data_IF_537383646434
#
_entry.id   IF_537383646434
#
_cell.length_a   1.000
_cell.length_b   1.000
_cell.length_c   1.000
_cell.angle_alpha   90.00
_cell.angle_beta   90.00
_cell.angle_gamma   90.00
#
_symmetry.space_group_name_H-M   'P 1'
#
loop_
_entity.id
_entity.type
_entity.pdbx_description
1 polymer ?
#
# COMPACT_ATOMS: atom_id res chain seq x y z
N UNK A 1 -12.30 23.35 21.27
CA UNK A 1 -11.31 22.53 21.70
C UNK A 1 -9.68 22.46 20.95
N UNK A 2 -8.90 22.00 21.77
CA UNK A 2 -7.77 22.46 21.08
C UNK A 2 -6.74 21.12 20.52
N UNK A 3 -7.87 19.97 20.66
CA UNK A 3 -7.74 18.59 20.31
C UNK A 3 -8.86 17.87 19.68
N UNK A 4 -9.05 17.06 18.49
CA UNK A 4 -9.90 16.24 18.20
C UNK A 4 -8.91 14.69 18.07
N UNK A 5 -10.52 14.10 17.87
CA UNK A 5 -10.13 12.52 17.64
C UNK A 5 -10.35 12.54 16.10
N UNK A 6 -9.32 11.19 15.57
CA UNK A 6 -9.21 11.22 14.14
C UNK A 6 -10.01 9.46 14.14
N UNK A 7 -11.02 9.54 13.23
CA UNK A 7 -11.14 7.69 13.14
C UNK A 7 -10.63 6.99 12.33
N UNK A 8 -10.36 6.06 12.56
CA UNK A 8 -10.33 4.99 11.47
C UNK A 8 -10.75 5.10 10.10
N UNK A 9 -10.17 5.44 8.84
CA UNK A 9 -10.80 5.47 7.65
C UNK A 9 -11.64 4.17 7.09
N UNK A 10 -12.87 4.12 6.49
CA UNK A 10 -13.63 3.06 6.16
C UNK A 10 -13.49 3.13 4.52
N UNK A 11 -12.85 2.40 3.85
CA UNK A 11 -12.64 2.25 2.31
C UNK A 11 -13.74 0.99 1.87
N UNK A 12 -14.09 1.33 0.27
CA UNK A 12 -14.29 0.09 -0.52
C UNK A 12 -13.47 -0.91 -0.53
N UNK A 13 -13.44 -2.52 -0.41
CA UNK A 13 -12.55 -3.34 -0.60
C UNK A 13 -12.27 -3.24 -2.05
N UNK A 14 -11.09 -3.60 -2.64
CA UNK A 14 -10.54 -3.93 -3.79
C UNK A 14 -10.54 -5.35 -3.99
N UNK A 15 -10.81 -6.23 -3.30
CA UNK A 15 -11.08 -7.45 -3.18
C UNK A 15 -12.00 -8.03 -4.23
N UNK A 16 -12.89 -7.20 -4.42
CA UNK A 16 -14.22 -6.99 -5.88
C UNK A 16 -14.02 -6.69 -6.50
N UNK A 17 -12.86 -5.96 -6.77
CA UNK A 17 -12.83 -5.09 -8.27
C UNK A 17 -12.42 -6.45 -9.60
N UNK A 18 -12.83 -7.73 -9.78
CA UNK A 18 -13.06 -8.29 -10.62
C UNK A 18 -13.47 -8.08 -11.71
N UNK A 19 -14.75 -7.55 -12.02
CA UNK A 19 -15.16 -6.36 -12.52
C UNK A 19 -14.48 -5.42 -13.32
N UNK A 20 -13.55 -4.47 -12.40
CA UNK A 20 -12.66 -3.61 -13.04
C UNK A 20 -11.67 -4.39 -13.65
N UNK A 21 -11.23 -5.22 -14.01
CA UNK A 21 -9.76 -6.30 -14.26
C UNK A 21 -10.53 -6.59 -15.63
N UNK A 22 -11.86 -6.92 -15.64
CA UNK A 22 -12.41 -7.29 -16.90
C UNK A 22 -12.75 -6.15 -17.50
N UNK A 23 -12.85 -4.72 -17.44
CA UNK A 23 -13.55 -4.31 -17.90
C UNK A 23 -12.13 -3.43 -19.05
N UNK A 24 -11.41 -3.90 -17.77
CA UNK A 24 -9.60 -2.88 -18.67
C UNK A 24 -9.12 -3.85 -19.56
N UNK A 25 -9.74 -5.29 -19.61
CA UNK A 25 -8.99 -6.06 -20.54
C UNK A 25 -7.88 -7.04 -19.54
N UNK A 26 -7.53 -6.06 -18.36
CA UNK A 26 -6.27 -7.02 -18.02
C UNK A 26 -6.77 -8.85 -17.15
N UNK A 27 -6.01 -9.32 -16.99
CA UNK A 27 -6.22 -10.55 -16.18
C UNK A 27 -6.26 -10.30 -15.01
N UNK A 28 -7.24 -10.73 -14.32
CA UNK A 28 -7.09 -10.57 -12.91
C UNK A 28 -6.65 -11.27 -12.01
N UNK A 29 -5.34 -11.12 -10.85
CA UNK A 29 -4.54 -11.91 -10.17
C UNK A 29 -5.11 -13.02 -10.15
N UNK A 30 -4.36 -13.85 -9.79
CA UNK A 30 -4.41 -15.32 -9.35
C UNK A 30 -4.58 -15.58 -7.86
N UNK A 31 -3.60 -15.96 -7.19
CA UNK A 31 -3.60 -16.23 -6.03
C UNK A 31 -2.91 -14.47 -5.05
N UNK A 32 -2.28 -13.80 -6.43
CA UNK A 32 -1.88 -12.96 -5.32
C UNK A 32 -3.30 -11.63 -5.29
N UNK A 33 -3.05 -11.10 -3.92
CA UNK A 33 -4.61 -10.79 -3.64
C UNK A 33 -3.65 -9.07 -2.89
N UNK A 34 -4.46 -8.03 -3.15
CA UNK A 34 -4.23 -6.43 -2.10
C UNK A 34 -4.00 -6.73 -0.84
N UNK A 35 -2.94 -6.73 -0.11
CA UNK A 35 -2.65 -6.46 1.27
C UNK A 35 -2.79 -4.77 1.66
N UNK A 36 -2.71 -4.06 0.99
CA UNK A 36 -2.83 -2.46 0.85
C UNK A 36 -2.68 -1.99 -0.21
N UNK A 37 -3.91 -0.83 -1.03
CA UNK A 37 -3.08 0.23 -1.23
C UNK A 37 -3.14 1.47 -1.35
N UNK A 38 -2.34 2.65 -1.32
CA UNK A 38 -1.59 3.87 -1.18
C UNK A 38 -3.08 4.81 -1.34
N UNK A 39 -4.28 4.23 -2.26
CA UNK A 39 -5.23 5.10 -2.14
C UNK A 39 -6.04 4.85 -0.79
N UNK A 40 -5.58 3.96 0.50
CA UNK A 40 -5.95 3.93 1.83
C UNK A 40 -5.15 5.15 2.49
N UNK A 41 -4.06 5.28 2.17
CA UNK A 41 -2.88 6.17 2.70
C UNK A 41 -2.01 6.00 2.76
N UNK A 42 -1.27 5.88 4.07
CA UNK A 42 0.28 5.13 4.20
C UNK A 42 0.27 3.91 5.00
N UNK A 43 0.31 2.82 4.27
CA UNK A 43 0.52 1.22 4.71
C UNK A 43 1.47 1.30 6.00
N UNK A 44 2.28 1.96 6.59
CA UNK A 44 3.20 1.63 7.69
C UNK A 44 2.62 2.80 8.55
N UNK A 45 2.27 3.81 8.56
CA UNK A 45 1.75 4.54 9.20
C UNK A 45 0.30 4.04 10.68
N UNK A 46 -0.59 3.12 9.66
CA UNK A 46 -1.89 1.90 10.34
C UNK A 46 -0.99 0.99 11.57
N UNK A 47 -0.10 0.55 11.05
CA UNK A 47 0.68 -0.22 11.80
C UNK A 47 1.02 0.33 13.21
N UNK A 48 1.15 1.27 13.53
CA UNK A 48 1.59 1.84 15.10
C UNK A 48 -0.03 2.16 15.55
N UNK A 49 -0.91 2.43 14.63
CA UNK A 49 -2.31 2.13 15.40
C UNK A 49 -2.59 1.19 15.57
N UNK A 50 -2.47 -0.13 14.92
CA UNK A 50 -3.51 -0.97 14.92
C UNK A 50 -2.67 -2.02 15.27
N UNK A 51 -3.53 -2.70 16.45
CA UNK A 51 -3.12 -3.35 17.64
C UNK A 51 -2.36 -5.12 16.90
N UNK A 52 -1.03 -5.80 16.32
CA UNK A 52 -0.78 -7.11 16.05
C UNK A 52 -1.96 -7.97 15.48
N UNK A 53 -3.02 -8.06 16.34
CA UNK A 53 -4.38 -9.09 16.09
C UNK A 53 -5.71 -8.23 15.55
N UNK A 54 -5.44 -7.33 15.51
CA UNK A 54 -6.37 -6.61 14.21
C UNK A 54 -6.18 -6.22 12.88
N UNK A 55 -4.42 -7.19 12.44
CA UNK A 55 -3.58 -7.11 11.05
C UNK A 55 -4.41 -8.38 10.35
N UNK A 56 -4.39 -8.02 9.24
CA UNK A 56 -4.88 -8.64 8.27
C UNK A 56 -3.51 -10.04 8.33
N UNK A 57 -3.57 -11.18 7.71
CA UNK A 57 -2.92 -12.00 7.20
C UNK A 57 -1.74 -11.67 6.91
N UNK A 58 -2.33 -10.51 5.95
CA UNK A 58 -0.82 -9.92 5.03
C UNK A 58 0.22 -8.77 6.03
N UNK A 59 -0.25 -8.78 7.14
CA UNK A 59 0.47 -7.82 8.43
C UNK A 59 -0.13 -6.32 8.09
N UNK A 60 -1.09 -5.87 6.73
CA UNK A 60 -1.73 -4.77 7.10
C UNK A 60 -3.06 -4.52 7.82
N UNK A 61 -3.39 -3.65 8.16
CA UNK A 61 -4.71 -3.35 8.20
C UNK A 61 -5.77 -3.34 7.31
N UNK A 62 -6.77 -4.20 7.45
CA UNK A 62 -8.07 -3.99 6.55
C UNK A 62 -8.56 -3.01 6.57
N UNK A 63 -9.15 -1.95 5.89
CA UNK A 63 -10.04 -0.59 6.12
C UNK A 63 -10.94 -0.88 5.45
N UNK A 64 -11.51 -1.90 4.85
CA UNK A 64 -12.67 -2.00 4.50
C UNK A 64 -14.05 -2.66 4.86
N UNK A 65 -14.97 -1.65 4.93
CA UNK A 65 -16.46 -1.91 6.05
C UNK A 65 -16.37 -3.06 6.42
N UNK A 66 -16.35 -4.10 5.50
CA UNK A 66 -16.91 -5.44 5.85
C UNK A 66 -15.59 -5.96 7.02
N UNK A 67 -14.85 -5.72 7.42
CA UNK A 67 -14.27 -6.09 8.77
C UNK A 67 -15.24 -6.99 9.92
N UNK A 68 -16.23 -6.73 9.50
CA UNK A 68 -17.44 -7.64 10.94
C UNK A 68 -17.15 -9.13 9.98
N UNK A 69 -17.13 -9.45 9.18
CA UNK A 69 -17.69 -10.76 8.62
C UNK A 69 -16.03 -11.55 8.79
N UNK A 70 -15.04 -11.11 8.32
CA UNK A 70 -13.85 -12.01 8.05
C UNK A 70 -13.41 -12.62 9.54
N UNK A 71 -13.85 -13.78 9.47
CA UNK A 71 -13.36 -14.92 10.92
C UNK A 71 -11.91 -15.25 10.07
N UNK A 72 -10.78 -14.30 11.27
CA UNK A 72 -9.57 -14.53 11.24
C UNK A 72 -9.24 -16.21 11.62
N UNK A 73 -8.45 -16.48 11.12
CA UNK A 73 -7.76 -18.17 11.16
C UNK A 73 -7.20 -18.25 12.81
N UNK A 74 -6.91 -17.21 13.23
CA UNK A 74 -6.07 -16.89 14.67
C UNK A 74 -6.86 -15.72 15.34
N UNK A 75 -8.17 -15.65 15.12
CA UNK A 75 -8.65 -14.18 15.82
C UNK A 75 -8.74 -15.04 17.32
N UNK A 76 -8.51 -15.09 18.13
CA UNK A 76 -8.83 -15.75 19.79
C UNK A 76 -9.97 -15.06 20.52
N UNK A 77 -10.76 -13.70 19.76
CA UNK A 77 -11.77 -12.88 20.00
C UNK A 77 -12.94 -12.99 19.42
N UNK A 78 -14.04 -13.58 19.85
CA UNK A 78 -15.20 -13.57 19.09
C UNK A 78 -15.76 -12.65 18.29
N UNK A 79 -15.80 -12.44 17.00
CA UNK A 79 -16.54 -11.10 16.48
C UNK A 79 -17.76 -10.78 16.83
N UNK A 80 -17.77 -10.72 18.04
CA UNK A 80 -19.51 -10.11 18.97
C UNK A 80 -19.24 -8.49 19.29
N UNK A 81 -18.13 -7.64 18.98
CA UNK A 81 -18.36 -5.96 19.64
C UNK A 81 -19.28 -5.53 17.91
N UNK A 82 -20.62 -5.87 18.11
CA UNK A 82 -21.36 -4.82 17.64
C UNK A 82 -21.15 -3.83 18.06
N UNK A 83 -20.45 -2.71 17.29
CA UNK A 83 -20.40 -1.32 17.78
C UNK A 83 -19.86 -0.70 16.66
N UNK A 84 -20.89 0.48 15.94
CA UNK A 84 -20.89 1.14 15.06
C UNK A 84 -19.47 2.81 15.87
N UNK A 85 -18.82 2.23 16.56
CA UNK A 85 -17.81 2.99 16.95
C UNK A 85 -16.23 3.05 16.37
N UNK A 86 -16.45 3.76 14.90
CA UNK A 86 -15.06 4.12 14.08
C UNK A 86 -13.98 3.84 14.98
N UNK A 87 -13.16 3.30 15.65
CA UNK A 87 -12.10 3.36 16.76
C UNK A 87 -11.16 4.64 16.32
N UNK A 88 -10.62 5.36 17.03
CA UNK A 88 -10.12 6.78 16.83
C UNK A 88 -8.63 6.15 16.78
N UNK A 89 -8.17 6.60 15.72
CA UNK A 89 -6.75 5.96 15.75
C UNK A 89 -5.75 6.80 16.01
N UNK A 90 -5.82 8.01 16.38
CA UNK A 90 -5.05 9.16 16.57
C UNK A 90 -5.89 10.37 16.98
N UNK A 91 -5.36 11.64 17.52
CA UNK A 91 -5.64 12.69 17.92
C UNK A 91 -5.04 13.93 17.40
N UNK A 92 -5.57 14.77 16.47
CA UNK A 92 -4.77 16.27 16.23
C UNK A 92 -5.12 16.61 17.32
N UNK A 93 -3.94 17.54 17.67
CA UNK A 93 -4.04 19.16 17.99
C UNK A 93 -3.38 19.98 17.82
N UNK A 94 -4.15 21.55 17.91
CA UNK A 94 -4.28 22.61 16.60
C UNK A 94 -2.65 23.39 17.11
N UNK A 95 -2.80 23.16 18.09
CA UNK A 95 -1.41 23.99 19.02
C UNK A 95 -0.14 23.27 18.78
N UNK A 96 -0.22 22.14 18.54
CA UNK A 96 0.89 21.26 18.29
C UNK A 96 1.16 21.11 16.92
N UNK A 97 0.13 21.04 15.51
CA UNK A 97 -0.02 20.62 13.92
C UNK A 97 0.08 21.80 13.55
N UNK A 98 -0.25 22.95 14.08
CA UNK A 98 -0.55 24.19 13.14
C UNK A 98 0.00 25.85 13.48
N UNK A 99 0.79 25.42 15.20
CA UNK A 99 1.50 26.24 15.40
C UNK A 99 2.77 26.34 15.32
N UNK A 100 3.39 27.63 15.78
CA UNK A 100 2.34 29.23 15.25
C UNK A 100 1.83 29.22 14.56
N UNK A 101 0.18 29.65 14.09
CA UNK A 101 -0.30 29.82 13.61
C UNK A 101 0.51 31.36 12.19
N UNK A 102 1.26 31.17 11.00
CA UNK A 102 1.48 32.44 10.89
C UNK A 102 0.71 32.75 9.14
N UNK A 103 -0.28 33.66 9.71
CA UNK A 103 -1.11 33.83 8.40
C UNK A 103 -0.88 34.76 7.30
N UNK A 104 0.44 34.85 6.70
CA UNK A 104 1.49 34.42 5.84
C UNK A 104 2.07 33.54 5.21
N UNK A 105 2.00 32.31 5.99
CA UNK A 105 2.54 30.86 5.48
C UNK A 105 1.73 30.71 4.17
N UNK A 106 2.56 30.15 3.38
CA UNK A 106 1.71 29.44 2.20
C UNK A 106 1.11 28.33 2.40
N UNK A 107 0.12 27.95 1.34
CA UNK A 107 0.24 26.56 1.67
C UNK A 107 1.30 26.00 1.35
N UNK A 108 2.18 25.58 0.62
CA UNK A 108 3.08 24.94 0.41
C UNK A 108 3.97 25.09 1.55
N UNK A 109 4.31 26.62 2.10
CA UNK A 109 4.89 26.21 3.21
C UNK A 109 4.97 25.39 4.49
N UNK A 110 3.26 25.68 4.81
CA UNK A 110 2.47 24.92 5.52
C UNK A 110 2.98 23.01 5.36
N UNK A 111 2.47 22.96 3.97
CA UNK A 111 2.60 20.94 4.28
C UNK A 111 4.26 20.89 4.22
N UNK A 112 4.62 21.59 3.53
CA UNK A 112 6.48 21.19 4.33
C UNK A 112 6.65 20.94 5.45
N UNK A 113 6.24 21.94 5.79
CA UNK A 113 6.24 21.63 7.76
C UNK A 113 5.61 20.51 8.35
N UNK A 114 4.14 20.36 7.59
CA UNK A 114 3.61 19.06 8.18
C UNK A 114 4.12 17.79 8.08
N UNK A 115 4.47 17.56 6.43
CA UNK A 115 5.39 16.64 5.84
C UNK A 115 6.76 16.23 6.42
N UNK A 116 7.72 17.11 6.61
CA UNK A 116 8.90 16.66 6.40
C UNK A 116 9.53 17.27 7.93
N UNK A 117 8.99 18.55 8.81
CA UNK A 117 9.52 18.78 10.01
C UNK A 117 9.79 17.58 11.19
N UNK A 118 10.38 17.05 11.68
CA UNK A 118 10.29 16.34 12.51
C UNK A 118 9.89 16.10 14.10
N UNK A 119 9.33 17.18 14.01
CA UNK A 119 7.83 17.33 15.16
C UNK A 119 7.08 17.42 14.81
N UNK A 120 6.69 17.36 13.82
CA UNK A 120 5.16 17.62 13.17
C UNK A 120 4.73 16.22 12.41
N UNK A 121 5.88 15.73 11.59
CA UNK A 121 5.58 14.86 10.39
C UNK A 121 5.08 13.34 11.04
N UNK A 122 5.63 12.86 11.68
CA UNK A 122 5.26 11.51 12.69
C UNK A 122 4.19 12.08 13.37
N UNK A 123 3.61 12.83 14.46
CA UNK A 123 2.70 13.34 14.89
C UNK A 123 1.32 13.82 14.06
N UNK A 124 1.41 14.63 13.02
CA UNK A 124 0.05 15.43 12.65
C UNK A 124 -0.15 14.78 11.12
N UNK A 125 1.41 14.63 10.23
CA UNK A 125 1.37 14.38 8.97
C UNK A 125 0.08 13.12 8.85
N UNK A 126 0.49 12.53 9.32
CA UNK A 126 0.00 10.96 9.16
C UNK A 126 -1.60 11.16 9.87
N UNK A 127 -2.23 11.81 11.02
CA UNK A 127 -2.75 12.00 11.47
C UNK A 127 -4.43 12.74 10.57
N UNK A 128 -3.42 13.69 10.11
CA UNK A 128 -4.04 14.69 8.87
C UNK A 128 -4.13 14.15 7.56
N UNK A 129 -3.41 13.27 7.66
CA UNK A 129 -3.70 12.57 5.87
C UNK A 129 -5.47 11.52 6.48
N UNK A 130 -5.26 10.66 7.78
CA UNK A 130 -6.17 10.04 8.07
C UNK A 130 -7.66 10.91 8.08
N UNK A 131 -7.53 11.69 8.62
CA UNK A 131 -8.79 12.56 8.78
C UNK A 131 -9.31 12.96 7.16
N UNK A 132 -8.48 13.81 6.45
CA UNK A 132 -8.97 13.88 5.37
C UNK A 132 -9.42 12.59 4.54
N UNK A 133 -8.60 11.30 4.25
CA UNK A 133 -8.63 10.23 3.85
C UNK A 133 -10.42 9.65 4.44
N UNK A 134 -10.54 9.83 5.68
CA UNK A 134 -12.25 8.95 6.35
C UNK A 134 -13.38 10.71 6.00
N UNK A 135 -13.24 12.04 5.76
CA UNK A 135 -13.54 12.90 5.30
C UNK A 135 -13.97 12.74 3.91
N UNK A 136 -12.82 12.03 2.81
CA UNK A 136 -12.95 11.47 1.85
C UNK A 136 -14.63 10.39 1.28
N UNK A 137 -14.82 10.10 2.23
CA UNK A 137 -15.81 8.77 2.04
C UNK A 137 -15.07 7.60 1.56
N UNK A 138 -15.70 6.34 1.41
CA UNK A 138 -15.16 5.47 0.79
C UNK A 138 -14.07 5.46 -0.81
N UNK A 139 -14.54 6.53 -1.38
CA UNK A 139 -13.81 6.77 -2.79
C UNK A 139 -12.49 7.25 -2.08
N UNK A 140 -12.33 7.62 -0.94
CA UNK A 140 -10.87 7.92 -0.51
C UNK A 140 -9.89 9.39 -0.83
N UNK A 141 -10.35 9.85 -1.54
CA UNK A 141 -9.81 11.17 -2.23
C UNK A 141 -10.15 12.18 -2.61
N UNK A 142 -11.36 12.87 -2.24
CA UNK A 142 -11.97 13.42 -2.78
C UNK A 142 -11.57 14.94 -2.22
N UNK A 143 -11.28 14.77 -0.62
CA UNK A 143 -11.23 16.13 0.28
C UNK A 143 -9.89 16.51 -0.19
N UNK A 144 -8.94 15.80 -0.78
CA UNK A 144 -7.83 15.57 -1.42
C UNK A 144 -7.57 16.64 -2.68
N UNK A 145 -8.72 16.78 -3.33
CA UNK A 145 -8.78 17.57 -4.16
C UNK A 145 -9.35 18.50 -4.87
N UNK A 146 -8.89 19.33 -5.57
CA UNK A 146 -9.69 20.77 -5.54
C UNK A 146 -11.15 20.84 -6.22
N UNK A 147 -12.40 21.41 -6.16
CA UNK A 147 -13.49 21.76 -6.68
C UNK A 147 -13.44 20.85 -8.19
N UNK A 148 -14.78 20.59 -8.58
CA UNK A 148 -15.05 20.40 -9.90
C UNK A 148 -14.86 21.27 -10.71
N UNK A 149 -15.06 22.56 -10.64
CA UNK A 149 -14.86 24.04 -11.15
C UNK A 149 -13.69 23.95 -11.40
N UNK A 150 -12.80 24.43 -10.41
CA UNK A 150 -11.17 24.53 -10.41
C UNK A 150 -10.25 24.31 -11.93
N UNK A 151 -10.61 25.33 -12.06
CA UNK A 151 -9.78 25.04 -13.56
C UNK A 151 -8.36 25.95 -13.51
N UNK A 152 -7.79 26.03 -14.85
CA UNK A 152 -6.29 27.13 -14.41
C UNK A 152 -5.95 26.96 -16.22
N UNK A 153 -5.58 28.08 -16.16
CA UNK A 153 -4.68 28.42 -17.75
C UNK A 153 -3.18 27.80 -17.39
N UNK A 154 -3.18 27.54 -18.41
CA UNK A 154 -1.61 26.67 -18.35
C UNK A 154 -0.92 26.97 -20.01
N UNK A 155 0.25 27.33 -20.72
CA UNK A 155 0.86 27.48 -21.39
C UNK A 155 0.32 26.32 -22.79
N UNK A 156 0.09 26.54 -23.57
CA UNK A 156 -0.38 25.74 -24.82
C UNK A 156 0.75 24.71 -25.21
N UNK A 157 2.44 25.03 -24.66
CA UNK A 157 3.52 24.38 -24.91
C UNK A 157 3.68 23.58 -23.60
N UNK A 158 2.97 23.53 -22.85
CA UNK A 158 3.39 22.99 -21.97
C UNK A 158 1.89 21.20 -22.07
N UNK A 159 2.26 20.73 -23.62
CA UNK A 159 1.53 19.53 -24.00
C UNK A 159 2.58 18.20 -23.27
N UNK A 160 3.72 18.64 -23.30
CA UNK A 160 4.49 17.61 -22.19
C UNK A 160 3.49 17.11 -20.66
N UNK A 161 3.67 18.29 -20.38
CA UNK A 161 2.94 18.03 -18.43
C UNK A 161 1.24 17.13 -19.27
N UNK A 162 0.65 16.91 -19.97
CA UNK A 162 -0.22 16.26 -19.60
C UNK A 162 0.22 14.50 -19.69
N UNK A 163 1.51 14.34 -19.77
CA UNK A 163 2.10 13.02 -19.90
C UNK A 163 2.73 12.92 -18.37
N UNK A 164 3.30 13.59 -17.65
CA UNK A 164 3.83 13.61 -16.90
C UNK A 164 2.68 14.72 -15.40
N UNK A 165 2.30 14.49 -15.20
CA UNK A 165 1.61 15.19 -13.71
C UNK A 165 2.60 14.51 -12.72
N UNK A 166 3.94 15.32 -12.48
CA UNK A 166 4.89 15.16 -11.09
C UNK A 166 5.08 16.57 -10.62
N UNK A 167 5.76 16.38 -8.68
CA UNK A 167 6.06 17.30 -8.16
C UNK A 167 7.78 17.30 -8.66
N UNK A 168 8.64 18.45 -8.34
CA UNK A 168 9.59 18.84 -8.61
C UNK A 168 10.85 17.80 -8.43
N UNK A 169 11.58 17.09 -8.65
CA UNK A 169 12.68 16.06 -8.35
C UNK A 169 13.89 16.43 -8.35
N UNK A 170 14.15 17.32 -6.99
CA UNK A 170 14.81 17.86 -6.27
C UNK A 170 15.15 16.96 -5.00
N UNK A 171 16.82 16.96 -4.82
CA UNK A 171 17.40 16.46 -3.65
C UNK A 171 16.72 16.90 -2.53
N UNK A 172 16.47 18.29 -2.22
CA UNK A 172 16.00 18.73 -1.10
C UNK A 172 14.80 19.55 -0.61
N UNK A 173 13.83 19.15 -0.13
CA UNK A 173 12.48 19.39 -0.39
C UNK A 173 12.54 21.19 0.29
N UNK A 174 13.63 21.47 1.02
CA UNK A 174 13.81 22.70 1.76
C UNK A 174 13.83 24.12 0.90
N UNK A 175 14.58 23.32 -0.54
CA UNK A 175 14.87 24.75 -1.51
C UNK A 175 13.82 24.37 -2.86
N UNK A 176 12.71 23.04 -2.65
CA UNK A 176 11.74 23.09 -3.89
C UNK A 176 10.86 23.91 -3.67
N UNK A 177 10.38 24.18 -4.66
CA UNK A 177 9.10 25.32 -4.43
C UNK A 177 7.55 24.49 -5.56
N UNK A 178 6.89 23.70 -4.41
CA UNK A 178 5.74 23.37 -4.63
C UNK A 178 4.75 24.21 -5.21
N UNK A 179 4.76 25.71 -5.29
CA UNK A 179 3.56 26.05 -5.70
C UNK A 179 3.15 25.87 -7.08
N UNK A 180 1.48 25.86 -6.75
CA UNK A 180 0.95 25.83 -8.53
C UNK A 180 1.84 26.54 -9.53
N UNK A 181 1.96 27.78 -9.68
CA UNK A 181 2.96 28.20 -10.62
C UNK A 181 4.64 28.34 -11.06
N UNK A 182 5.30 27.55 -9.95
CA UNK A 182 6.36 26.55 -10.08
C UNK A 182 5.86 25.03 -10.57
N UNK A 183 5.36 24.36 -10.61
CA UNK A 183 4.97 23.24 -10.51
C UNK A 183 4.34 23.27 -12.35
N UNK A 184 3.53 24.03 -12.54
CA UNK A 184 2.54 24.37 -14.04
C UNK A 184 3.61 25.28 -14.46
N UNK A 185 4.63 25.75 -14.50
CA UNK A 185 5.07 26.51 -14.79
C UNK A 185 4.55 27.99 -15.66
N UNK A 186 3.99 28.97 -15.01
CA UNK A 186 2.93 29.57 -15.26
C UNK A 186 3.52 30.94 -15.72
N UNK A 187 4.53 31.31 -14.44
CA UNK A 187 5.50 32.32 -14.96
C UNK A 187 6.59 32.20 -15.77
N UNK A 188 6.81 31.19 -16.88
CA UNK A 188 7.84 31.18 -17.61
C UNK A 188 7.57 32.48 -18.55
N UNK A 189 8.80 33.38 -18.56
CA UNK A 189 9.22 34.90 -19.02
C UNK A 189 9.63 34.40 -20.59
N UNK A 190 9.28 32.79 -21.26
CA UNK A 190 9.78 32.62 -22.28
C UNK A 190 8.16 32.47 -23.05
N UNK A 191 7.16 32.37 -22.41
CA UNK A 191 5.78 32.42 -23.06
C UNK A 191 5.06 33.27 -23.76
N UNK A 192 5.91 33.38 -24.91
CA UNK A 192 6.14 34.61 -26.13
C UNK A 192 4.55 34.35 -26.89
N UNK A 193 3.67 35.35 -26.09
CA UNK A 193 2.03 35.83 -26.15
C UNK A 193 1.29 34.19 -26.76
N UNK A 194 1.54 32.92 -26.21
CA UNK A 194 1.42 32.34 -26.47
C UNK A 194 -0.14 31.57 -26.14
N UNK A 195 -0.93 30.91 -26.90
CA UNK A 195 -2.09 30.31 -27.09
C UNK A 195 -1.97 29.53 -25.46
N UNK A 196 -2.62 30.02 -24.73
CA UNK A 196 -3.34 28.85 -23.34
C UNK A 196 -4.29 27.91 -23.22
N UNK A 197 -4.18 27.22 -22.65
CA UNK A 197 -5.39 26.18 -22.42
C UNK A 197 -5.88 25.76 -21.62
N UNK A 198 -6.95 26.11 -21.31
CA UNK A 198 -7.73 25.50 -19.70
C UNK A 198 -7.35 24.49 -19.56
N UNK A 199 -6.78 23.91 -18.21
CA UNK A 199 -6.89 22.51 -17.66
C UNK A 199 -7.90 22.47 -16.41
N UNK A 200 -8.53 21.08 -16.21
CA UNK A 200 -9.36 20.91 -14.74
C UNK A 200 -8.05 20.95 -14.21
N UNK A 201 -8.36 21.42 -12.95
CA UNK A 201 -6.92 21.12 -11.47
C UNK A 201 -6.91 19.91 -10.95
N UNK A 202 -8.20 19.48 -10.69
CA UNK A 202 -8.76 18.33 -10.25
C UNK A 202 -8.67 17.34 -10.89
N UNK A 203 -8.96 17.10 -11.89
CA UNK A 203 -8.18 15.87 -12.92
C UNK A 203 -6.56 15.86 -12.99
N UNK A 204 -5.51 17.18 -13.21
CA UNK A 204 -4.44 17.44 -12.75
C UNK A 204 -3.78 16.98 -11.08
N UNK A 205 -4.19 17.44 -10.29
CA UNK A 205 -4.16 16.79 -9.14
C UNK A 205 -4.52 15.16 -8.74
N UNK A 206 -5.50 14.77 -9.98
CA UNK A 206 -6.06 13.15 -9.64
C UNK A 206 -4.76 12.43 -10.01
N UNK A 207 -3.80 12.86 -11.39
CA UNK A 207 -3.29 12.50 -12.17
C UNK A 207 -2.24 11.85 -11.40
N UNK A 208 -1.33 13.28 -10.87
CA UNK A 208 -0.26 13.05 -9.72
C UNK A 208 -0.14 12.47 -8.84
N UNK A 209 -1.30 12.32 -7.87
CA UNK A 209 -1.68 11.75 -6.64
C UNK A 209 -1.58 9.93 -7.53
N UNK A 210 -2.13 9.92 -8.39
CA UNK A 210 -2.14 8.71 -9.23
C UNK A 210 -0.83 7.95 -9.30
N UNK A 211 0.33 9.13 -9.92
CA UNK A 211 1.56 8.72 -10.24
C UNK A 211 2.45 8.19 -9.10
N UNK A 212 1.93 8.56 -8.23
CA UNK A 212 2.51 7.97 -6.45
C UNK A 212 1.97 6.88 -5.86
N UNK A 213 0.91 6.56 -6.46
CA UNK A 213 0.27 5.20 -5.97
C UNK A 213 1.15 3.70 -6.35
N UNK A 214 0.92 3.64 -4.89
CA UNK A 214 1.88 2.08 -4.85
C UNK A 214 0.25 1.06 -4.53
N UNK A 215 0.90 -0.25 -4.70
CA UNK A 215 0.17 -1.38 -4.00
C UNK A 215 1.37 -2.23 -3.15
N UNK A 216 1.00 -3.08 -2.29
CA UNK A 216 1.26 -3.75 -1.62
C UNK A 216 0.44 -5.52 -2.07
N UNK A 217 0.81 -6.08 -2.63
CA UNK A 217 0.32 -7.50 -2.92
C UNK A 217 0.97 -8.30 -2.19
N UNK A 218 0.12 -9.24 -1.41
CA UNK A 218 0.19 -10.95 -0.81
C UNK A 218 0.50 -11.46 -1.52
N UNK A 219 1.36 -12.72 -1.78
CA UNK A 219 0.92 -13.84 -2.35
C UNK A 219 1.48 -14.94 -1.53
N UNK A 220 0.28 -15.81 -1.38
CA UNK A 220 0.51 -16.99 0.09
C UNK A 220 1.60 -17.96 -0.11
N UNK A 221 2.70 -17.37 0.19
CA UNK A 221 3.71 -17.97 1.00
C UNK A 221 4.06 -18.95 1.78
N UNK A 222 4.83 -20.08 1.73
CA UNK A 222 5.11 -21.03 3.27
C UNK A 222 6.61 -21.07 2.95
N UNK A 223 6.97 -20.86 3.92
CA UNK A 223 8.76 -20.84 4.31
C UNK A 223 8.99 -22.03 5.38
N UNK A 224 10.21 -23.29 4.98
CA UNK A 224 10.62 -23.97 5.86
C UNK A 224 11.77 -24.42 6.02
N UNK A 225 12.50 -24.67 7.37
CA UNK A 225 13.59 -24.84 7.21
C UNK A 225 13.87 -26.51 7.53
N UNK A 226 14.43 -26.72 6.30
CA UNK A 226 15.26 -28.10 6.04
C UNK A 226 15.96 -28.05 7.67
N UNK A 227 15.91 -28.93 8.69
CA UNK A 227 16.82 -29.19 9.48
C UNK A 227 17.05 -30.21 10.08
N UNK A 228 16.35 -31.26 9.57
CA UNK A 228 16.39 -33.09 10.45
C UNK A 228 15.41 -33.25 9.54
N UNK A 229 16.13 -34.89 9.32
CA UNK A 229 15.27 -35.93 8.63
C UNK A 229 14.62 -36.64 9.42
N UNK A 230 13.97 -36.32 10.47
CA UNK A 230 12.83 -37.42 11.31
C UNK A 230 11.45 -35.97 11.01
N UNK A 231 12.17 -34.22 10.77
CA UNK A 231 11.24 -33.57 10.67
C UNK A 231 10.91 -33.51 9.40
N UNK A 232 11.48 -33.44 8.07
CA UNK A 232 11.36 -32.94 6.60
C UNK A 232 10.10 -33.78 6.57
N UNK A 233 9.59 -35.18 6.35
CA UNK A 233 8.34 -35.68 5.53
C UNK A 233 7.05 -35.23 6.24
N UNK A 234 6.81 -34.83 7.82
CA UNK A 234 5.24 -34.39 7.65
C UNK A 234 5.65 -32.71 7.50
N UNK A 235 6.89 -32.19 7.23
CA UNK A 235 6.68 -30.81 7.05
C UNK A 235 6.19 -30.62 5.41
N UNK A 236 7.22 -31.52 4.42
CA UNK A 236 6.53 -31.67 3.40
C UNK A 236 5.13 -32.50 2.91
N UNK A 237 4.37 -33.16 4.31
CA UNK A 237 3.01 -33.24 3.91
C UNK A 237 2.43 -32.16 4.38
N UNK A 238 2.42 -31.00 5.05
CA UNK A 238 2.31 -29.87 5.50
C UNK A 238 1.99 -29.07 4.35
N UNK A 239 3.04 -29.16 3.30
CA UNK A 239 3.13 -28.36 1.93
C UNK A 239 2.10 -29.21 1.22
N UNK A 240 2.10 -30.60 1.21
CA UNK A 240 1.47 -30.86 0.06
C UNK A 240 -0.71 -30.84 0.62
N UNK A 241 -0.74 -30.49 1.69
CA UNK A 241 -2.00 -30.52 1.88
C UNK A 241 -2.46 -29.00 1.59
N UNK A 242 -1.36 -27.89 1.73
CA UNK A 242 -1.62 -26.59 1.30
C UNK A 242 -1.75 -26.39 -0.24
N UNK A 243 -0.99 -26.94 -0.95
CA UNK A 243 -1.20 -26.89 -2.06
C UNK A 243 -2.58 -27.34 -2.89
N UNK A 244 -3.27 -28.25 -1.99
CA UNK A 244 -4.30 -29.04 -2.43
C UNK A 244 -5.08 -28.31 -1.66
N UNK A 245 -4.97 -27.46 -1.16
CA UNK A 245 -6.43 -26.26 -0.44
C UNK A 245 -7.01 -25.91 -1.82
N UNK A 246 -8.47 -25.42 -1.93
CA UNK A 246 -9.21 -25.15 -3.33
C UNK A 246 -9.12 -23.38 -2.68
N UNK A 247 -9.11 -23.16 -1.44
CA UNK A 247 -9.63 -21.40 -1.06
C UNK A 247 -8.12 -20.55 -1.76
N UNK A 248 -7.31 -20.71 -0.93
CA UNK A 248 -5.89 -20.45 -0.58
C UNK A 248 -4.55 -20.91 -0.91
N UNK A 249 -4.17 -21.69 -2.10
CA UNK A 249 -3.16 -22.72 -2.10
C UNK A 249 -2.28 -22.17 -1.78
N UNK A 250 -0.81 -22.58 -1.13
CA UNK A 250 0.32 -22.36 -1.38
C UNK A 250 0.91 -21.82 -2.57
N UNK A 251 1.51 -20.47 -2.95
CA UNK A 251 1.41 -19.76 -4.37
C UNK A 251 3.25 -20.04 -4.60
N UNK A 252 3.89 -19.42 -3.66
CA UNK A 252 5.61 -19.54 -3.46
C UNK A 252 5.68 -20.57 -2.28
N UNK A 253 6.72 -21.50 -2.55
CA UNK A 253 7.60 -22.47 -1.48
C UNK A 253 8.89 -22.02 -1.24
N UNK A 254 9.23 -21.80 -0.23
CA UNK A 254 10.55 -21.76 -0.12
C UNK A 254 11.15 -23.11 1.14
N UNK A 255 12.04 -23.46 0.63
CA UNK A 255 12.59 -24.74 1.45
C UNK A 255 14.24 -24.20 1.92
N UNK A 256 14.64 -23.84 2.91
CA UNK A 256 15.79 -23.16 2.97
C UNK A 256 17.11 -24.49 3.61
N UNK A 257 17.88 -24.28 3.41
CA UNK A 257 19.05 -25.46 3.74
C UNK A 257 19.31 -25.09 5.33
N UNK A 258 18.92 -24.82 6.28
CA UNK A 258 19.29 -24.79 8.18
C UNK A 258 19.37 -26.03 8.22
N UNK A 259 20.58 -27.16 7.72
CA UNK A 259 20.93 -28.54 8.08
C UNK A 259 21.46 -28.57 9.07
N UNK A 260 21.06 -29.23 9.77
CA UNK A 260 21.81 -29.74 11.25
C UNK A 260 22.17 -31.25 11.75
N UNK A 261 22.06 -32.03 10.55
CA UNK A 261 22.21 -33.32 10.13
C UNK A 261 23.82 -34.03 10.45
N UNK A 262 24.08 -35.05 10.51
CA UNK A 262 25.66 -35.57 10.04
C UNK A 262 25.37 -35.80 8.47
N UNK A 263 26.72 -36.35 8.06
CA UNK A 263 26.36 -36.17 7.03
C UNK A 263 25.91 -37.78 6.37
N UNK A 264 25.33 -38.70 7.29
CA UNK A 264 24.36 -39.90 7.11
C UNK A 264 22.97 -39.38 7.05
N UNK A 265 22.48 -38.29 8.21
CA UNK A 265 20.96 -37.57 8.10
C UNK A 265 20.98 -36.54 7.23
N UNK A 266 22.12 -35.55 6.50
CA UNK A 266 22.03 -35.00 5.28
C UNK A 266 21.69 -36.03 3.78
N UNK A 267 22.50 -37.31 3.72
CA UNK A 267 22.15 -38.32 2.51
C UNK A 267 20.65 -38.54 2.55
N UNK A 268 20.36 -38.42 4.02
CA UNK A 268 18.88 -38.96 4.06
C UNK A 268 17.94 -37.50 4.37
N UNK A 269 18.27 -36.74 4.29
CA UNK A 269 17.59 -35.45 3.84
C UNK A 269 17.26 -35.52 2.25
N UNK A 270 18.45 -35.65 1.58
CA UNK A 270 18.45 -35.40 0.03
C UNK A 270 17.56 -36.81 -1.01
N UNK A 271 17.55 -37.58 0.08
CA UNK A 271 16.76 -38.71 -0.38
C UNK A 271 14.92 -38.54 -0.52
N UNK A 272 14.93 -37.51 0.83
CA UNK A 272 13.55 -37.12 1.01
C UNK A 272 12.91 -36.28 -0.07
N UNK A 273 13.87 -34.94 0.22
CA UNK A 273 13.54 -34.14 -1.07
C UNK A 273 13.60 -34.20 -2.39
N UNK A 274 14.62 -35.42 -2.69
CA UNK A 274 14.47 -35.57 -4.26
C UNK A 274 13.11 -36.55 -4.25
N UNK A 275 12.83 -37.36 -3.41
CA UNK A 275 11.46 -38.22 -3.85
C UNK A 275 10.33 -37.20 -4.07
N UNK A 276 10.20 -36.27 -3.24
CA UNK A 276 9.41 -35.39 -2.92
C UNK A 276 9.45 -34.33 -4.37
N UNK A 277 10.09 -34.05 -4.78
CA UNK A 277 10.66 -32.81 -5.68
C UNK A 277 10.05 -33.98 -7.12
N UNK A 278 10.92 -34.70 -7.19
CA UNK A 278 10.30 -36.27 -8.34
C UNK A 278 8.63 -35.97 -8.29
N UNK A 279 7.85 -36.56 -7.30
CA UNK A 279 6.16 -36.25 -7.27
C UNK A 279 6.02 -35.06 -7.90
N UNK A 280 6.04 -33.75 -7.26
CA UNK A 280 5.22 -32.90 -7.60
C UNK A 280 6.01 -32.09 -9.43
N UNK A 281 7.31 -31.85 -9.53
CA UNK A 281 7.48 -31.48 -10.86
C UNK A 281 9.00 -32.87 -11.65
N UNK A 282 7.93 -33.75 -12.09
CA UNK A 282 8.61 -34.62 -13.07
C UNK A 282 9.19 -34.53 -14.33
N UNK A 283 9.23 -33.01 -14.44
CA UNK A 283 10.06 -32.60 -15.61
C UNK A 283 10.79 -31.30 -15.33
N UNK A 284 12.19 -31.37 -15.36
CA UNK A 284 13.07 -30.25 -15.33
C UNK A 284 12.81 -29.43 -15.94
N UNK A 285 12.73 -28.04 -15.19
CA UNK A 285 12.40 -26.93 -15.84
C UNK A 285 13.90 -26.53 -16.84
N UNK A 286 13.36 -25.44 -17.68
CA UNK A 286 14.15 -25.29 -18.65
C UNK A 286 15.49 -24.10 -18.51
N UNK A 287 16.75 -24.51 -18.35
CA UNK A 287 17.59 -23.99 -17.64
C UNK A 287 18.53 -24.70 -16.12
N UNK A 288 17.57 -25.81 -15.46
CA UNK A 288 18.07 -26.30 -14.73
C UNK A 288 18.91 -27.31 -15.19
N UNK A 289 20.28 -27.12 -14.34
CA UNK A 289 21.54 -27.97 -14.82
C UNK A 289 21.35 -29.60 -14.79
N UNK A 290 20.55 -30.06 -15.80
CA UNK A 290 20.35 -31.63 -15.66
C UNK A 290 21.44 -32.20 -15.29
N UNK A 291 21.06 -33.45 -14.21
CA UNK A 291 22.08 -34.36 -13.23
C UNK A 291 22.83 -35.17 -14.32
N UNK A 292 23.77 -34.62 -14.84
CA UNK A 292 24.75 -35.91 -15.83
C UNK A 292 25.06 -37.09 -14.81
#
# INVERSE_FOLDING_TARGET
>A
ADTFAVSRPVRRSRDQDRVVFEHAGVPAPKNTEYSFSSHDGHALSYLDWTWPWQRSRNGYPDLSEHVQERGHARSWIPSSSSGSSRSSVCRISYSACFAPQNERESADALFKRIAFAPDTASKCGDCIMAALLTASGESGISAFLPPDSAAIDVPASSDKMGSRAHLPLTESWRATDFSIDSVLQLSSEHASASETRRISLRTWCTRLIQRYQYVLGATPSTFYKVEYASRLPHQLEAVDRSLAEDSHPTTFLCLNDDIKESTQGTLKLNRILKRWFAAHWSRPLPGELGQT
#
